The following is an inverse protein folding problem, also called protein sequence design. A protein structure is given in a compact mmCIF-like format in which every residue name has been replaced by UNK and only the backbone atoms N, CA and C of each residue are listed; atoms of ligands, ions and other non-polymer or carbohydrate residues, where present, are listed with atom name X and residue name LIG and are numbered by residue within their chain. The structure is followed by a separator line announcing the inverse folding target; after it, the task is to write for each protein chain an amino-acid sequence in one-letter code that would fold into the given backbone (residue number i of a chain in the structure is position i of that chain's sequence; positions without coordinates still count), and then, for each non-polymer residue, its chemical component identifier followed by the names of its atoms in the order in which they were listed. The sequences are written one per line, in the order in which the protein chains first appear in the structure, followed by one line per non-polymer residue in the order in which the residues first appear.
data_IF_448167794247
#
_entry.id   IF_448167794247
#
_cell.length_a   1.000
_cell.length_b   1.000
_cell.length_c   1.000
_cell.angle_alpha   90.00
_cell.angle_beta   90.00
_cell.angle_gamma   90.00
#
_symmetry.space_group_name_H-M   'P 1'
#
loop_
_entity.id
_entity.type
_entity.pdbx_description
1 polymer ?
#
# COMPACT_ATOMS: atom_id res chain seq x y z
N UNK A 1 -25.44 -26.45 -1.25
CA UNK A 1 -26.04 -25.78 -2.21
C UNK A 1 -25.72 -24.37 -2.88
N UNK A 2 -25.98 -24.73 -4.12
CA UNK A 2 -26.09 -23.83 -4.89
C UNK A 2 -26.39 -22.22 -4.87
N UNK A 3 -25.97 -21.26 -4.15
CA UNK A 3 -25.67 -19.89 -4.35
C UNK A 3 -25.96 -19.25 -5.76
N UNK A 4 -27.28 -18.73 -5.58
CA UNK A 4 -27.25 -17.65 -6.99
C UNK A 4 -26.18 -16.83 -7.10
N UNK A 5 -25.91 -16.09 -7.95
CA UNK A 5 -25.28 -14.89 -8.05
C UNK A 5 -25.61 -13.50 -7.54
N UNK A 6 -26.58 -13.39 -7.41
CA UNK A 6 -27.39 -12.17 -6.50
C UNK A 6 -27.64 -12.60 -4.72
N UNK A 7 -27.22 -14.10 -4.68
CA UNK A 7 -27.35 -14.29 -3.35
C UNK A 7 -26.10 -14.11 -2.91
N UNK A 8 -24.46 -14.37 -3.61
CA UNK A 8 -23.41 -14.10 -2.98
C UNK A 8 -22.94 -13.10 -2.79
N UNK A 9 -23.88 -11.71 -4.26
CA UNK A 9 -23.07 -10.39 -3.98
C UNK A 9 -24.20 -10.32 -2.71
N UNK A 10 -24.76 -9.89 -2.54
CA UNK A 10 -26.06 -10.04 -0.88
C UNK A 10 -25.26 -10.06 0.11
N UNK A 11 -24.79 -11.61 0.52
CA UNK A 11 -23.70 -12.24 0.96
C UNK A 11 -22.72 -11.07 1.56
N UNK A 12 -21.93 -11.42 0.34
CA UNK A 12 -20.74 -10.45 0.52
C UNK A 12 -20.73 -8.99 0.62
N UNK A 13 -21.72 -8.19 0.63
CA UNK A 13 -21.72 -6.90 0.91
C UNK A 13 -22.89 -6.41 2.06
N UNK A 14 -23.58 -7.28 2.10
CA UNK A 14 -25.11 -6.96 3.24
C UNK A 14 -24.95 -7.85 4.62
N UNK A 15 -24.96 -9.29 4.23
CA UNK A 15 -25.07 -9.87 5.35
C UNK A 15 -23.59 -9.99 6.11
N UNK A 16 -23.86 -10.31 7.42
CA UNK A 16 -22.96 -10.52 8.36
C UNK A 16 -22.03 -11.90 8.26
N UNK A 17 -20.86 -12.17 7.34
CA UNK A 17 -20.59 -13.13 7.80
C UNK A 17 -20.29 -13.93 8.71
N UNK A 18 -20.05 -15.34 8.67
CA UNK A 18 -19.71 -15.76 9.93
C UNK A 18 -20.77 -15.84 11.51
N UNK A 19 -21.97 -15.53 11.19
CA UNK A 19 -22.93 -15.46 12.28
C UNK A 19 -23.85 -16.41 12.87
N UNK A 20 -23.93 -17.32 11.55
CA UNK A 20 -25.00 -18.15 11.84
C UNK A 20 -24.31 -19.55 10.90
N UNK A 21 -23.20 -20.59 11.41
CA UNK A 21 -23.14 -22.09 11.42
C UNK A 21 -22.63 -22.51 10.21
N UNK A 22 -21.35 -22.94 10.51
CA UNK A 22 -20.92 -23.78 9.00
C UNK A 22 -20.50 -22.92 7.56
N UNK A 23 -20.11 -21.48 7.81
CA UNK A 23 -19.29 -20.86 6.36
C UNK A 23 -18.44 -20.13 7.08
N UNK A 24 -17.36 -21.19 7.12
CA UNK A 24 -15.71 -20.66 7.61
C UNK A 24 -15.42 -19.85 5.69
N UNK A 25 -16.15 -18.69 5.19
CA UNK A 25 -15.68 -18.25 3.99
C UNK A 25 -14.97 -16.65 5.02
N UNK A 26 -13.66 -16.94 4.29
CA UNK A 26 -12.89 -15.77 4.28
C UNK A 26 -13.17 -14.81 3.05
N UNK A 27 -14.23 -12.99 3.35
CA UNK A 27 -14.42 -11.95 2.71
C UNK A 27 -13.45 -10.96 2.14
N UNK A 28 -13.11 -11.03 1.22
CA UNK A 28 -12.15 -9.62 1.17
C UNK A 28 -13.30 -8.82 0.12
N UNK A 29 -13.12 -7.30 0.27
CA UNK A 29 -13.51 -6.49 -0.68
C UNK A 29 -12.26 -5.46 -0.70
N UNK A 30 -11.85 -5.06 -1.61
CA UNK A 30 -11.48 -4.04 -2.15
C UNK A 30 -11.99 -3.25 -3.20
N UNK A 31 -11.44 -1.79 -3.10
CA UNK A 31 -11.60 -0.64 -4.34
C UNK A 31 -10.30 -0.05 -4.38
N UNK A 32 -10.36 1.09 -5.39
CA UNK A 32 -9.45 1.48 -5.72
C UNK A 32 -9.96 2.60 -6.49
N UNK A 33 -8.83 4.05 -6.78
CA UNK A 33 -9.07 4.97 -7.63
C UNK A 33 -8.16 5.34 -7.96
N UNK A 34 -7.92 6.49 -9.34
CA UNK A 34 -7.12 7.35 -9.77
C UNK A 34 -7.15 8.53 -10.61
N UNK A 35 -7.12 9.16 -10.06
CA UNK A 35 -7.46 10.54 -10.37
C UNK A 35 -6.24 11.28 -11.18
N UNK A 36 -6.18 11.97 -12.27
CA UNK A 36 -5.40 12.57 -12.71
C UNK A 36 -5.77 13.88 -12.97
N UNK A 37 -5.34 15.17 -12.35
CA UNK A 37 -5.30 16.49 -12.27
C UNK A 37 -4.51 17.12 -13.03
N UNK A 38 -5.23 18.12 -14.37
CA UNK A 38 -4.27 18.86 -15.35
C UNK A 38 -3.46 19.66 -14.24
N UNK A 39 -2.36 20.06 -14.92
CA UNK A 39 -1.78 21.63 -14.51
C UNK A 39 -3.08 23.04 -14.40
N UNK A 40 -3.11 23.56 -13.36
CA UNK A 40 -3.98 25.04 -13.17
C UNK A 40 -3.31 25.85 -12.60
N UNK A 41 -2.95 27.47 -13.18
CA UNK A 41 -2.01 27.82 -13.28
C UNK A 41 -2.57 28.36 -11.90
N UNK A 42 -1.76 28.81 -10.51
CA UNK A 42 -1.85 29.24 -9.47
C UNK A 42 -2.16 28.21 -8.41
N UNK A 43 -3.19 27.69 -8.82
CA UNK A 43 -3.80 26.38 -7.80
C UNK A 43 -2.63 24.56 -7.77
N UNK A 44 -2.56 24.45 -9.36
CA UNK A 44 -1.33 23.12 -9.38
C UNK A 44 -0.46 23.53 -10.71
N UNK A 45 0.43 24.23 -9.85
CA UNK A 45 1.39 25.00 -11.13
C UNK A 45 2.89 23.68 -10.87
N UNK A 46 2.07 22.88 -11.43
CA UNK A 46 3.06 21.52 -11.73
C UNK A 46 2.63 21.15 -13.29
N UNK A 47 3.74 21.45 -14.27
CA UNK A 47 3.40 21.52 -15.76
C UNK A 47 2.69 20.26 -16.40
N UNK A 48 2.92 19.26 -15.63
CA UNK A 48 2.16 18.07 -16.25
C UNK A 48 1.54 17.43 -15.42
N UNK A 49 1.19 18.53 -14.28
CA UNK A 49 -0.60 18.32 -13.32
C UNK A 49 0.13 16.96 -12.34
N UNK A 50 -0.85 16.69 -11.49
CA UNK A 50 -0.45 15.51 -10.69
C UNK A 50 -1.45 14.66 -10.86
N UNK A 51 -1.02 13.50 -10.05
CA UNK A 51 -1.98 11.83 -9.50
C UNK A 51 -2.23 11.76 -8.37
N UNK A 52 -3.43 11.68 -8.05
CA UNK A 52 -3.78 11.20 -6.94
C UNK A 52 -4.54 9.64 -7.00
N UNK A 53 -4.28 8.87 -6.16
CA UNK A 53 -4.37 7.32 -6.19
C UNK A 53 -4.62 6.66 -5.15
N UNK A 54 -5.00 5.69 -4.58
CA UNK A 54 -5.35 4.97 -3.95
C UNK A 54 -6.74 3.91 -3.60
N UNK A 55 -6.28 2.94 -2.77
CA UNK A 55 -6.68 1.30 -2.50
C UNK A 55 -7.19 1.82 -1.47
N UNK A 56 -8.70 1.15 -1.14
CA UNK A 56 -8.99 0.37 0.38
C UNK A 56 -9.52 -1.05 0.10
N UNK A 57 -9.12 -2.06 1.48
CA UNK A 57 -9.53 -3.20 1.30
C UNK A 57 -10.43 -3.36 2.39
N UNK A 58 -11.07 -4.22 3.15
CA UNK A 58 -11.30 -5.11 3.66
C UNK A 58 -11.35 -6.88 4.05
N UNK A 59 -11.20 -6.92 5.22
CA UNK A 59 -11.14 -8.66 5.08
C UNK A 59 -12.08 -8.57 6.43
N UNK A 60 -12.79 -9.99 6.37
CA UNK A 60 -13.69 -10.25 7.08
C UNK A 60 -14.96 -9.13 7.32
N UNK A 61 -16.42 -8.82 7.07
CA UNK A 61 -16.96 -7.36 7.58
C UNK A 61 -17.08 -7.86 8.85
N UNK A 62 -17.14 -7.33 10.35
CA UNK A 62 -17.17 -7.27 11.45
C UNK A 62 -18.07 -5.76 12.26
N UNK A 63 -17.98 -5.20 11.04
CA UNK A 63 -19.34 -3.77 11.24
C UNK A 63 -20.32 -3.49 9.75
N UNK A 64 -21.29 -2.80 10.55
CA UNK A 64 -22.12 -2.03 9.02
C UNK A 64 -21.35 -0.67 8.69
N UNK A 65 -21.69 -0.52 7.31
CA UNK A 65 -21.31 0.60 7.00
C UNK A 65 -21.28 1.82 7.64
N UNK A 66 -20.22 2.99 6.57
CA UNK A 66 -19.75 2.98 6.17
C UNK A 66 -18.45 2.75 5.57
N UNK A 67 -17.45 2.45 6.91
CA UNK A 67 -16.33 1.82 6.77
C UNK A 67 -16.13 0.95 7.63
N UNK A 68 -15.81 -0.77 6.98
CA UNK A 68 -15.71 -1.88 8.03
C UNK A 68 -14.29 -1.51 8.93
N UNK A 69 -14.24 -1.95 10.08
CA UNK A 69 -13.66 -2.18 11.28
C UNK A 69 -12.25 -2.79 10.69
N UNK A 70 -12.36 -3.54 9.61
CA UNK A 70 -11.00 -4.13 9.38
C UNK A 70 -10.56 -3.97 7.95
N UNK A 71 -10.53 -2.29 7.68
CA UNK A 71 -10.48 -1.80 6.85
C UNK A 71 -8.50 -1.34 7.12
N UNK A 72 -7.96 -1.50 5.85
CA UNK A 72 -6.74 -1.28 5.58
C UNK A 72 -6.74 -0.01 3.90
N UNK A 73 -5.93 0.62 3.86
CA UNK A 73 -5.32 1.38 2.55
C UNK A 73 -4.43 2.16 2.34
N UNK A 74 -3.95 2.13 1.54
CA UNK A 74 -2.94 3.06 0.88
C UNK A 74 -3.16 4.14 0.11
N UNK A 75 -2.64 5.38 0.15
CA UNK A 75 -3.18 6.26 -0.85
C UNK A 75 -1.33 6.97 -1.03
N UNK A 76 -1.74 7.73 -2.20
CA UNK A 76 -0.59 8.27 -2.92
C UNK A 76 -0.90 9.79 -4.15
N UNK A 77 0.28 10.40 -3.75
CA UNK A 77 0.07 11.26 -4.93
C UNK A 77 1.60 10.96 -5.32
N UNK A 78 1.34 11.78 -7.02
CA UNK A 78 2.31 11.61 -8.19
C UNK A 78 2.27 12.73 -9.01
N UNK A 79 3.69 13.41 -8.73
CA UNK A 79 3.93 14.32 -9.72
C UNK A 79 4.62 14.23 -10.18
N UNK A 80 4.53 13.70 -12.01
CA UNK A 80 5.38 13.43 -12.89
C UNK A 80 6.55 14.61 -13.52
N UNK A 81 6.27 16.05 -13.25
CA UNK A 81 6.72 16.68 -13.30
C UNK A 81 6.63 18.10 -12.64
N UNK A 82 7.96 18.44 -11.57
CA UNK A 82 7.78 18.99 -10.64
C UNK A 82 8.29 20.52 -10.75
N UNK A 83 9.35 20.11 -11.58
CA UNK A 83 9.40 21.73 -12.10
C UNK A 83 9.46 21.96 -13.72
N UNK A 84 9.20 23.17 -14.33
CA UNK A 84 8.63 23.05 -15.70
C UNK A 84 10.56 23.31 -16.22
N UNK A 85 10.43 22.71 -17.63
CA UNK A 85 11.76 22.24 -17.94
C UNK A 85 12.74 21.02 -17.22
N UNK A 86 12.57 20.66 -15.99
CA UNK A 86 12.97 19.54 -15.91
C UNK A 86 12.31 18.01 -16.11
N UNK A 87 12.86 17.00 -15.67
CA UNK A 87 12.54 15.80 -15.68
C UNK A 87 12.48 15.09 -14.45
N UNK A 88 12.62 15.83 -13.40
CA UNK A 88 12.35 15.57 -11.85
C UNK A 88 10.77 15.15 -11.64
N UNK A 89 10.65 13.65 -11.02
CA UNK A 89 9.51 13.45 -10.51
C UNK A 89 9.79 13.58 -9.13
N UNK A 90 8.14 13.31 -8.77
CA UNK A 90 7.80 13.12 -7.18
C UNK A 90 6.89 12.11 -6.81
N UNK A 91 7.35 10.76 -6.30
CA UNK A 91 6.22 9.75 -5.28
C UNK A 91 6.12 9.60 -4.12
N UNK A 92 5.08 10.21 -3.61
CA UNK A 92 3.97 10.65 -1.73
C UNK A 92 3.57 9.08 -1.82
N UNK A 93 3.78 8.15 -1.01
CA UNK A 93 2.80 7.00 -0.49
C UNK A 93 2.67 6.43 0.58
N UNK A 94 1.47 6.56 1.28
CA UNK A 94 1.33 6.38 2.98
C UNK A 94 0.01 5.07 2.52
N UNK A 95 1.13 3.94 3.49
CA UNK A 95 -0.22 2.54 3.31
C UNK A 95 -0.52 2.13 4.94
N UNK A 96 -1.46 1.94 5.51
CA UNK A 96 -1.93 1.57 6.86
C UNK A 96 -2.68 0.33 7.08
N UNK A 97 -2.20 -0.92 7.27
CA UNK A 97 -3.08 -1.96 7.59
C UNK A 97 -3.27 -1.99 9.03
N UNK A 98 -2.85 -1.06 10.48
CA UNK A 98 -3.26 -0.66 11.56
C UNK A 98 -4.64 -0.07 11.71
N UNK A 99 -4.99 0.64 11.01
CA UNK A 99 -6.43 1.58 11.15
C UNK A 99 -7.48 0.63 11.79
N UNK A 100 -7.96 -0.20 11.49
CA UNK A 100 -9.07 -1.27 12.17
C UNK A 100 -8.86 -1.64 13.42
N UNK A 101 -7.27 -1.49 13.96
CA UNK A 101 -6.76 -1.93 15.39
C UNK A 101 -7.12 -1.18 16.13
N UNK A 102 -6.44 0.28 15.48
CA UNK A 102 -6.17 1.52 16.48
C UNK A 102 -7.97 1.91 16.69
N UNK A 103 -9.25 1.74 15.73
CA UNK A 103 -10.33 1.97 16.12
C UNK A 103 -11.00 0.89 17.10
N UNK A 104 -10.31 -0.31 17.09
CA UNK A 104 -10.71 -1.85 17.27
C UNK A 104 -9.83 -2.78 18.32
N UNK A 105 -9.58 -2.63 19.65
CA UNK A 105 -7.81 -2.61 19.46
C UNK A 105 -8.39 -4.35 19.69
N UNK A 106 -9.43 -4.95 19.81
CA UNK A 106 -9.35 -6.46 19.72
C UNK A 106 -9.12 -6.92 18.58
N UNK A 107 -9.17 -6.22 17.28
CA UNK A 107 -8.82 -6.80 15.87
C UNK A 107 -7.37 -6.90 16.17
N UNK A 108 -6.48 -7.34 16.19
CA UNK A 108 -5.71 -7.45 16.10
C UNK A 108 -4.99 -8.70 15.08
N UNK A 109 -3.60 -8.54 13.87
CA UNK A 109 -3.02 -9.18 12.66
C UNK A 109 -4.17 -9.48 12.30
N UNK A 110 -5.30 -9.06 11.94
CA UNK A 110 -6.15 -9.46 11.01
C UNK A 110 -5.69 -9.61 9.76
N UNK A 111 -5.22 -8.31 9.23
CA UNK A 111 -5.30 -8.36 7.49
C UNK A 111 -3.54 -9.74 7.06
N UNK A 112 -3.99 -10.39 6.35
CA UNK A 112 -2.96 -11.71 5.95
C UNK A 112 -2.76 -12.61 6.96
N UNK A 113 -3.38 -12.93 7.93
CA UNK A 113 -3.46 -13.75 8.99
C UNK A 113 -5.14 -14.27 8.94
N UNK A 114 -5.10 -15.36 8.59
CA UNK A 114 -6.47 -16.51 9.01
C UNK A 114 -6.57 -17.53 9.78
N UNK A 115 -7.44 -17.62 10.61
CA UNK A 115 -7.94 -18.49 11.68
C UNK A 115 -7.75 -19.83 11.29
N UNK A 116 -8.54 -20.23 10.01
CA UNK A 116 -8.96 -21.70 9.38
C UNK A 116 -7.63 -21.87 9.13
N UNK A 117 -6.86 -20.90 8.37
CA UNK A 117 -5.46 -21.37 7.11
C UNK A 117 -4.33 -20.92 7.46
N UNK A 118 -3.46 -21.04 8.86
CA UNK A 118 -2.36 -20.76 9.65
C UNK A 118 -1.29 -20.41 8.67
N UNK A 119 -1.23 -20.66 7.91
CA UNK A 119 -0.29 -20.14 6.99
C UNK A 119 -0.69 -18.65 6.71
N UNK A 120 -1.88 -18.30 6.44
CA UNK A 120 -2.50 -17.24 6.26
C UNK A 120 -2.29 -16.94 4.42
N UNK A 121 -2.15 -15.42 4.07
CA UNK A 121 -2.62 -14.72 2.86
C UNK A 121 -0.89 -14.89 2.78
N UNK A 122 0.19 -16.13 2.66
CA UNK A 122 1.18 -15.91 2.56
C UNK A 122 2.23 -16.50 1.63
N UNK A 123 2.84 -16.48 1.18
CA UNK A 123 4.07 -17.61 0.21
C UNK A 123 5.18 -17.32 0.90
N UNK A 124 5.64 -18.98 1.11
CA UNK A 124 7.06 -19.25 2.15
C UNK A 124 7.00 -18.04 2.54
N UNK A 125 6.20 -17.75 3.86
CA UNK A 125 6.42 -16.48 4.73
C UNK A 125 6.69 -15.33 4.63
N UNK A 126 6.07 -14.79 3.54
CA UNK A 126 6.54 -13.30 2.89
C UNK A 126 4.59 -13.04 2.53
N UNK A 127 4.02 -12.11 3.17
CA UNK A 127 3.10 -11.59 2.72
C UNK A 127 2.45 -11.73 1.18
N UNK A 128 1.59 -12.21 1.13
CA UNK A 128 0.84 -11.79 -0.64
C UNK A 128 0.15 -10.22 -0.58
N UNK A 129 0.90 -9.74 -0.37
CA UNK A 129 -0.01 -7.96 -0.29
C UNK A 129 1.15 -6.77 -0.17
N UNK A 130 0.73 -5.96 0.58
CA UNK A 130 1.73 -4.97 1.12
C UNK A 130 3.10 -5.58 2.08
N UNK A 131 4.28 -5.10 1.89
CA UNK A 131 5.67 -5.67 2.24
C UNK A 131 5.67 -5.21 3.93
N UNK A 132 5.09 -4.44 4.40
CA UNK A 132 4.80 -4.05 5.69
C UNK A 132 4.19 -5.17 6.64
N UNK A 133 3.09 -5.96 6.03
CA UNK A 133 2.30 -7.03 6.36
C UNK A 133 1.43 -6.51 7.41
N UNK A 134 0.89 -7.03 8.55
CA UNK A 134 -0.26 -6.79 9.04
C UNK A 134 -0.13 -5.57 10.75
N UNK A 135 -0.74 -4.50 10.89
CA UNK A 135 -1.16 -4.37 11.58
C UNK A 135 0.22 -3.21 11.80
N UNK A 136 0.66 -2.80 10.59
CA UNK A 136 2.03 -1.88 9.61
C UNK A 136 1.20 -0.32 9.25
N UNK A 137 2.60 0.46 9.70
CA UNK A 137 2.23 1.58 8.84
C UNK A 137 3.53 2.10 7.67
N UNK A 138 3.28 2.41 6.57
CA UNK A 138 4.54 2.90 5.57
C UNK A 138 4.07 3.96 5.33
N UNK A 139 5.48 4.74 5.30
CA UNK A 139 5.53 5.84 4.71
C UNK A 139 6.59 6.13 3.74
N UNK A 140 6.20 6.33 2.19
CA UNK A 140 7.12 5.88 1.01
C UNK A 140 7.38 7.36 0.41
N UNK A 141 8.38 7.76 0.12
CA UNK A 141 8.73 9.12 -0.83
C UNK A 141 9.95 8.53 -1.52
N UNK A 142 10.14 9.07 -3.32
CA UNK A 142 10.31 8.61 -3.60
C UNK A 142 10.55 9.84 -4.87
N UNK A 143 11.97 10.20 -5.42
CA UNK A 143 11.53 11.00 -6.55
C UNK A 143 12.71 10.34 -7.59
N UNK A 144 12.49 10.49 -9.33
CA UNK A 144 13.86 10.83 -10.07
C UNK A 144 14.40 11.59 -10.66
N UNK A 145 14.99 11.41 -11.12
CA UNK A 145 15.11 12.75 -12.56
C UNK A 145 16.42 12.13 -13.49
N UNK A 146 16.00 12.47 -14.83
CA UNK A 146 16.60 12.42 -16.18
C UNK A 146 17.95 13.44 -15.74
N UNK A 147 19.35 13.04 -15.98
CA UNK A 147 20.19 13.94 -15.84
C UNK A 147 20.54 14.02 -17.38
N UNK A 148 20.82 12.55 -18.26
CA UNK A 148 20.94 13.10 -19.67
C UNK A 148 19.85 11.69 -20.41
N UNK A 149 19.57 12.46 -21.68
CA UNK A 149 18.43 11.35 -22.32
C UNK A 149 19.04 9.43 -22.10
N UNK A 150 19.89 9.47 -21.42
CA UNK A 150 20.44 7.72 -21.09
C UNK A 150 20.87 7.65 -19.48
N UNK A 151 20.58 8.61 -18.83
CA UNK A 151 20.72 8.63 -17.53
C UNK A 151 19.83 8.91 -16.87
N UNK A 152 19.86 8.16 -15.56
CA UNK A 152 18.77 8.82 -14.45
C UNK A 152 19.42 8.21 -13.28
N UNK A 153 18.92 9.33 -12.36
CA UNK A 153 19.16 9.16 -10.86
C UNK A 153 18.15 9.15 -10.14
N UNK A 154 18.39 8.26 -9.21
CA UNK A 154 16.60 7.87 -8.23
C UNK A 154 16.97 7.67 -6.43
N UNK A 155 16.29 8.45 -6.34
CA UNK A 155 16.48 8.63 -4.20
C UNK A 155 15.11 8.41 -3.98
N UNK A 156 15.21 7.26 -2.71
CA UNK A 156 13.67 7.00 -1.84
C UNK A 156 13.68 7.18 -0.66
N UNK A 157 12.95 7.79 0.23
CA UNK A 157 13.19 7.06 1.43
C UNK A 157 12.04 6.69 2.21
N UNK A 158 12.26 5.54 2.72
CA UNK A 158 10.78 4.94 3.83
C UNK A 158 11.04 4.89 5.06
N UNK A 159 9.66 5.08 6.07
CA UNK A 159 9.45 4.92 7.21
C UNK A 159 8.43 3.91 7.37
N UNK A 160 8.79 2.79 8.17
CA UNK A 160 8.03 1.56 8.42
C UNK A 160 7.38 1.21 9.46
N UNK A 161 6.92 0.99 10.35
CA UNK A 161 6.43 0.59 11.59
C UNK A 161 5.86 -0.65 11.48
N UNK A 162 6.02 -1.79 11.64
CA UNK A 162 5.01 -3.29 11.92
C UNK A 162 4.81 -3.53 13.55
N UNK A 163 4.12 -4.38 12.86
CA UNK A 163 3.57 -5.25 14.56
C UNK A 163 3.17 -4.50 15.50
N UNK A 164 2.24 -3.19 15.42
CA UNK A 164 2.24 -2.44 16.21
C UNK A 164 1.52 -2.65 17.14
N UNK A 165 0.87 -3.55 17.28
CA UNK A 165 -0.40 -4.17 18.18
C UNK A 165 0.34 -4.80 19.39
N UNK A 166 2.06 -5.27 19.29
CA UNK A 166 2.74 -6.29 19.93
C UNK A 166 3.58 -5.28 20.73
N UNK A 167 4.07 -6.16 22.34
CA UNK A 167 4.93 -5.33 23.00
C UNK A 167 6.29 -5.26 22.15
N UNK A 168 6.57 -5.92 21.44
CA UNK A 168 7.81 -5.65 20.70
C UNK A 168 7.29 -5.20 19.10
N UNK A 169 7.59 -4.12 18.38
CA UNK A 169 7.23 -3.74 17.47
C UNK A 169 8.57 -3.23 16.76
N UNK A 170 8.63 -3.75 15.43
CA UNK A 170 9.30 -3.27 14.30
C UNK A 170 9.47 -1.55 13.92
N UNK A 171 10.71 -1.02 13.85
CA UNK A 171 10.47 0.38 13.44
C UNK A 171 11.84 -0.09 11.85
N UNK A 172 11.84 0.64 10.96
CA UNK A 172 12.54 0.56 9.75
C UNK A 172 12.53 1.92 9.23
N UNK A 173 13.79 2.34 9.03
CA UNK A 173 13.85 3.62 8.14
C UNK A 173 14.77 3.39 7.47
N UNK A 174 14.73 3.44 6.01
CA UNK A 174 15.89 3.21 4.82
C UNK A 174 15.68 4.81 4.02
N UNK A 175 16.95 4.98 3.64
CA UNK A 175 17.28 6.07 2.55
C UNK A 175 18.27 4.66 1.28
N UNK A 176 17.70 5.41 0.36
CA UNK A 176 18.19 5.09 -0.93
C UNK A 176 18.34 6.00 -2.14
N UNK A 177 19.78 5.64 -2.83
CA UNK A 177 19.72 6.06 -3.67
C UNK A 177 20.18 4.82 -4.93
N UNK A 178 19.49 5.50 -6.34
CA UNK A 178 20.12 4.54 -7.41
C UNK A 178 20.37 5.21 -8.66
N UNK A 179 21.14 4.77 -9.29
CA UNK A 179 21.60 5.28 -10.90
C UNK A 179 21.31 3.99 -11.59
N UNK A 180 20.73 4.20 -12.85
CA UNK A 180 20.06 3.54 -14.33
C UNK A 180 20.78 4.13 -15.42
N UNK A 181 21.91 3.39 -16.03
CA UNK A 181 22.19 4.20 -17.63
C UNK A 181 21.93 3.02 -18.43
N UNK A 182 21.32 3.49 -19.48
CA UNK A 182 21.11 2.95 -20.65
C UNK A 182 22.09 2.97 -22.03
N UNK A 183 23.24 2.13 -21.73
CA UNK A 183 24.36 2.00 -23.09
C UNK A 183 23.58 1.76 -23.88
N UNK A 184 22.75 1.24 -24.64
CA UNK A 184 22.16 1.12 -25.88
C UNK A 184 20.72 0.53 -25.57
N UNK A 185 19.85 0.65 -26.89
CA UNK A 185 18.19 0.49 -26.21
C UNK A 185 18.36 -1.43 -26.05
N UNK A 186 19.01 -2.19 -25.74
CA UNK A 186 19.27 -3.76 -25.34
C UNK A 186 20.14 -3.76 -24.25
N UNK A 187 20.95 -2.83 -23.59
CA UNK A 187 21.82 -3.06 -22.65
C UNK A 187 21.61 -1.56 -21.36
N UNK A 188 21.19 -2.26 -20.36
CA UNK A 188 21.41 -1.00 -19.22
C UNK A 188 22.23 -1.29 -17.62
N UNK A 189 22.16 -0.88 -17.40
CA UNK A 189 23.01 -0.69 -16.16
C UNK A 189 22.61 0.04 -15.17
N UNK A 190 22.46 -0.91 -13.70
CA UNK A 190 21.81 -0.25 -12.61
C UNK A 190 22.74 -0.63 -11.70
N UNK A 191 22.93 0.55 -10.95
CA UNK A 191 23.44 0.50 -9.39
C UNK A 191 22.98 1.10 -8.41
N UNK A 192 22.86 1.12 -6.85
CA UNK A 192 22.51 1.47 -6.66
C UNK A 192 22.93 1.47 -4.90
N UNK A 193 22.75 2.22 -3.86
CA UNK A 193 23.11 1.99 -2.29
C UNK A 193 21.64 1.84 -1.49
N UNK A 194 21.97 1.40 -0.39
CA UNK A 194 20.72 1.44 0.62
C UNK A 194 21.00 1.58 1.73
N UNK A 195 21.19 2.28 2.80
CA UNK A 195 20.87 3.08 3.85
C UNK A 195 20.18 2.10 5.19
N UNK A 196 19.75 1.27 5.96
CA UNK A 196 18.43 0.71 6.52
C UNK A 196 19.36 0.71 8.20
N UNK A 197 18.32 1.15 9.00
CA UNK A 197 17.86 1.21 10.11
C UNK A 197 16.72 0.42 10.25
N UNK A 198 16.95 -0.81 11.62
CA UNK A 198 16.23 -1.91 12.07
C UNK A 198 16.39 -1.39 13.66
N UNK A 199 14.90 -0.95 14.07
CA UNK A 199 15.22 -0.95 15.71
C UNK A 199 13.67 -2.03 16.16
N UNK A 200 14.13 -2.55 17.30
CA UNK A 200 13.10 -3.10 17.70
C UNK A 200 13.55 -2.91 19.28
N UNK A 201 12.62 -1.93 19.95
CA UNK A 201 12.36 -1.43 21.56
C UNK A 201 11.94 -2.64 22.06
#
# INVERSE_FOLDING_TARGET
RDQSFPGVVFDAYISEPNQTGNRDVNEQAMADFRLRIPSIPYLIPFPAGLQLYGEAGTEDKWSQLPVPSRTAFLGGLYIPQVFQGDTLDLRIEYADTDYGRRRHPELRQVWYNNSPYTSGMRYRGFPLGHHMGTDGTDFFVRTTRYLTDTLQLGANFNLQERDRGQPVHEKKREAAVDLTWWYSKDVQFMGGYTFQRLTNP
#
